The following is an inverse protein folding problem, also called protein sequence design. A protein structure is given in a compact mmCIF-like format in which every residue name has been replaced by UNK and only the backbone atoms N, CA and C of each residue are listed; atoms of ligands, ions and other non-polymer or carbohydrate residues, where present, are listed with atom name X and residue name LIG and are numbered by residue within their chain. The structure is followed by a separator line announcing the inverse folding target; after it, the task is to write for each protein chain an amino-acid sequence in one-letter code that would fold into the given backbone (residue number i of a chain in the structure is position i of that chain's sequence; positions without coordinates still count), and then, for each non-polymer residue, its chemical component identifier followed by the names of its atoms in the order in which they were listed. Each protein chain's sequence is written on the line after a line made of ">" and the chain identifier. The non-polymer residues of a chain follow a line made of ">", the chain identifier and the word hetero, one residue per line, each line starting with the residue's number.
data_IF_242680242832
#
_entry.id   IF_242680242832
#
_cell.length_a   1.000
_cell.length_b   1.000
_cell.length_c   1.000
_cell.angle_alpha   90.00
_cell.angle_beta   90.00
_cell.angle_gamma   90.00
#
_symmetry.space_group_name_H-M   'P 1'
#
loop_
_entity.id
_entity.type
_entity.pdbx_description
1 polymer ?
#
# COMPACT_ATOMS: atom_id res chain seq x y z
N UNK A 1 -25.86 -1.76 2.12
CA UNK A 1 -24.38 -2.10 2.29
C UNK A 1 -23.85 -3.00 4.00
N UNK A 2 -23.35 -3.94 3.36
CA UNK A 2 -22.92 -4.97 4.98
C UNK A 2 -21.82 -4.09 5.40
N UNK A 3 -22.53 -3.91 7.25
CA UNK A 3 -21.91 -3.48 8.38
C UNK A 3 -20.21 -3.73 8.47
N UNK A 4 -20.32 -5.18 8.22
CA UNK A 4 -18.64 -5.51 8.23
C UNK A 4 -17.70 -4.81 6.74
N UNK A 5 -18.58 -4.52 6.05
CA UNK A 5 -17.83 -3.48 4.90
C UNK A 5 -17.94 -2.29 5.34
N UNK A 6 -18.88 -1.96 5.86
CA UNK A 6 -18.70 -0.04 6.36
C UNK A 6 -17.93 -0.26 7.07
N UNK A 7 -17.51 -0.78 8.35
CA UNK A 7 -16.74 -0.78 9.22
C UNK A 7 -15.54 -0.86 8.77
N UNK A 8 -14.82 -1.61 8.18
CA UNK A 8 -13.56 -1.95 7.32
C UNK A 8 -13.39 -0.95 6.44
N UNK A 9 -14.17 -0.32 5.74
CA UNK A 9 -13.77 1.04 4.99
C UNK A 9 -13.59 1.86 6.11
N UNK A 10 -14.44 2.44 6.92
CA UNK A 10 -14.27 3.58 7.93
C UNK A 10 -12.93 3.56 8.62
N UNK A 11 -12.62 2.03 9.03
CA UNK A 11 -11.32 1.90 9.60
C UNK A 11 -10.27 1.98 8.36
N UNK A 12 -10.43 1.97 7.19
CA UNK A 12 -8.92 2.12 6.65
C UNK A 12 -8.80 3.65 6.18
N UNK A 13 -9.79 4.09 6.20
CA UNK A 13 -9.47 5.85 6.00
C UNK A 13 -8.94 5.82 7.19
N UNK A 14 -9.03 5.96 8.27
CA UNK A 14 -8.18 6.42 9.21
C UNK A 14 -7.12 5.74 9.92
N UNK A 15 -6.72 4.33 9.98
CA UNK A 15 -5.96 3.23 9.77
C UNK A 15 -4.17 3.69 8.97
N UNK A 16 -4.99 3.49 7.21
CA UNK A 16 -3.39 3.68 6.73
C UNK A 16 -2.79 5.19 6.72
N UNK A 17 -3.59 6.46 6.55
CA UNK A 17 -2.62 7.58 7.29
C UNK A 17 -2.23 8.09 8.59
N UNK A 18 -2.88 7.18 9.64
CA UNK A 18 -2.43 7.42 10.73
C UNK A 18 -0.87 7.17 11.39
N UNK A 19 -0.21 6.23 10.94
CA UNK A 19 0.89 6.38 10.94
C UNK A 19 1.89 7.61 10.79
N UNK A 20 1.54 8.31 9.56
CA UNK A 20 1.82 9.15 8.98
C UNK A 20 1.36 10.61 9.87
N UNK A 21 0.57 10.73 9.69
CA UNK A 21 -0.97 11.87 10.81
C UNK A 21 0.28 11.99 12.24
N UNK A 22 0.77 11.04 12.66
CA UNK A 22 1.41 11.03 14.15
C UNK A 22 2.61 11.06 13.89
N UNK A 23 3.23 10.99 12.39
CA UNK A 23 5.01 11.36 12.49
C UNK A 23 4.51 12.84 11.90
N UNK A 24 3.57 13.40 11.62
CA UNK A 24 3.35 14.95 11.07
C UNK A 24 3.49 15.72 12.46
N UNK A 25 2.32 14.80 13.43
CA UNK A 25 2.30 15.62 14.88
C UNK A 25 3.54 15.76 15.46
N UNK A 26 4.11 14.26 15.43
CA UNK A 26 5.62 14.80 16.30
C UNK A 26 6.79 15.19 15.54
N UNK A 27 6.68 16.63 15.43
CA UNK A 27 7.04 17.84 14.38
C UNK A 27 7.75 18.15 12.88
N UNK A 28 7.34 16.96 12.62
CA UNK A 28 8.16 16.68 10.90
C UNK A 28 7.15 17.39 10.16
N UNK A 29 6.73 18.83 10.79
CA UNK A 29 6.05 19.38 9.69
C UNK A 29 6.70 19.98 8.36
N UNK A 30 6.03 19.64 6.72
CA UNK A 30 6.99 19.74 6.00
C UNK A 30 5.60 20.37 5.44
N UNK A 31 5.50 20.59 4.03
CA UNK A 31 5.01 21.24 3.10
C UNK A 31 4.64 19.95 2.14
N UNK A 32 5.41 19.59 1.72
CA UNK A 32 5.24 18.04 0.81
C UNK A 32 5.06 16.89 1.98
N UNK A 33 5.28 17.12 2.62
CA UNK A 33 5.00 15.49 3.74
C UNK A 33 3.40 15.72 3.80
N UNK A 34 2.68 17.08 4.20
CA UNK A 34 1.63 17.55 4.44
C UNK A 34 0.82 17.24 3.56
N UNK A 35 0.82 17.64 2.62
CA UNK A 35 0.29 17.78 1.03
C UNK A 35 0.36 16.12 0.49
N UNK A 36 1.22 15.41 1.01
CA UNK A 36 0.78 13.81 0.97
C UNK A 36 0.19 13.29 1.68
N UNK A 37 0.21 13.96 3.08
CA UNK A 37 -1.06 13.05 4.01
C UNK A 37 -2.25 12.92 3.39
N UNK A 38 -2.60 14.29 3.01
CA UNK A 38 -3.88 15.38 2.34
C UNK A 38 -4.73 14.68 1.34
N UNK A 39 -3.73 14.01 0.29
CA UNK A 39 -3.85 13.86 -1.14
C UNK A 39 -4.28 12.55 -0.79
N UNK A 40 -3.26 11.84 -0.17
CA UNK A 40 -3.64 10.09 0.47
C UNK A 40 -4.99 10.28 0.98
N UNK A 41 -5.29 11.07 2.37
CA UNK A 41 -6.86 10.76 2.99
C UNK A 41 -7.92 10.80 2.04
N UNK A 42 -7.85 12.20 0.91
CA UNK A 42 -8.54 12.52 0.14
C UNK A 42 -8.80 11.19 -0.82
N UNK A 43 -7.63 10.94 -1.47
CA UNK A 43 -8.27 9.81 -1.95
C UNK A 43 -8.48 8.25 -1.45
N UNK A 44 -8.24 8.33 -0.47
CA UNK A 44 -8.72 6.72 0.41
C UNK A 44 -10.44 6.99 0.33
N UNK A 45 -10.61 8.50 0.81
CA UNK A 45 -12.27 9.12 0.85
C UNK A 45 -13.08 8.54 -0.28
N UNK A 46 -12.27 8.87 -1.53
CA UNK A 46 -12.68 8.64 -2.79
C UNK A 46 -12.78 7.49 -3.33
N UNK A 47 -11.95 6.96 -3.20
CA UNK A 47 -11.90 4.64 -2.92
C UNK A 47 -13.31 4.73 -2.15
N UNK A 48 -13.35 4.94 -1.15
CA UNK A 48 -14.33 4.30 0.17
C UNK A 48 -15.68 4.71 -0.80
N UNK A 49 -16.02 5.78 -1.50
CA UNK A 49 -17.03 6.75 -2.02
C UNK A 49 -17.60 5.46 -3.40
N UNK A 50 -16.96 4.56 -3.77
CA UNK A 50 -16.94 3.35 -5.10
C UNK A 50 -17.84 2.49 -4.27
N UNK A 51 -17.96 2.28 -3.09
CA UNK A 51 -18.89 0.74 -2.86
C UNK A 51 -19.90 1.97 -2.18
N UNK A 52 -20.50 2.93 -2.23
CA UNK A 52 -21.78 3.43 -1.97
C UNK A 52 -22.72 3.09 -3.36
N UNK A 53 -23.83 2.92 -3.02
CA UNK A 53 -25.21 3.06 -3.92
C UNK A 53 -25.12 3.96 -4.89
N UNK A 54 -25.28 3.95 -6.16
CA UNK A 54 -25.02 5.07 -7.42
C UNK A 54 -24.13 6.12 -7.43
N UNK A 55 -23.09 5.54 -6.68
CA UNK A 55 -21.60 6.10 -7.12
C UNK A 55 -20.61 5.25 -8.35
N UNK A 56 -20.36 6.27 -9.45
CA UNK A 56 -19.57 6.14 -10.46
C UNK A 56 -18.35 5.54 -10.45
N UNK A 57 -18.40 3.90 -10.90
CA UNK A 57 -16.64 3.48 -10.53
C UNK A 57 -15.45 4.06 -11.26
N UNK A 58 -16.18 5.07 -12.94
CA UNK A 58 -15.12 5.79 -12.64
C UNK A 58 -14.42 6.68 -12.04
N UNK A 59 -14.97 7.00 -10.60
CA UNK A 59 -13.94 7.73 -9.96
C UNK A 59 -12.69 6.55 -9.37
N UNK A 60 -12.76 5.69 -9.82
CA UNK A 60 -11.18 4.93 -9.60
C UNK A 60 -10.43 5.46 -10.49
N UNK A 61 -10.49 5.97 -11.13
CA UNK A 61 -9.77 6.86 -12.28
C UNK A 61 -8.93 8.40 -11.42
N UNK A 62 -9.53 8.58 -10.34
CA UNK A 62 -9.27 9.64 -9.95
C UNK A 62 -8.81 9.47 -8.26
N UNK A 63 -9.49 8.42 -7.65
CA UNK A 63 -8.77 8.01 -6.39
C UNK A 63 -7.61 6.99 -6.55
N UNK A 64 -6.82 6.25 -7.41
CA UNK A 64 -6.11 5.62 -7.75
C UNK A 64 -4.57 6.61 -7.68
N UNK A 65 -5.15 7.48 -8.87
CA UNK A 65 -4.02 8.86 -9.25
C UNK A 65 -3.48 9.61 -7.65
N UNK A 66 -4.53 10.01 -7.23
CA UNK A 66 -4.17 10.94 -5.88
C UNK A 66 -3.90 9.93 -4.75
N UNK A 67 -4.14 8.78 -4.63
CA UNK A 67 -3.79 7.81 -3.44
C UNK A 67 -2.25 7.54 -3.94
N UNK A 68 -1.93 7.21 -5.20
CA UNK A 68 -0.19 7.45 -5.72
C UNK A 68 0.36 8.32 -5.14
N UNK A 69 0.00 10.01 -5.73
CA UNK A 69 0.92 10.79 -5.74
C UNK A 69 0.52 11.26 -4.12
N UNK A 70 -0.29 10.95 -2.91
CA UNK A 70 -0.04 11.38 -1.69
C UNK A 70 1.31 10.20 -1.28
N UNK A 71 0.96 8.70 -1.46
CA UNK A 71 2.24 7.76 -1.44
C UNK A 71 3.63 8.24 -1.69
N UNK A 72 3.56 8.98 -2.90
CA UNK A 72 5.13 9.05 -3.53
C UNK A 72 5.86 10.28 -2.75
N UNK A 73 4.57 11.68 -2.28
CA UNK A 73 4.83 12.26 -1.62
C UNK A 73 5.81 12.21 0.08
N UNK A 74 4.88 11.59 0.78
CA UNK A 74 4.99 11.03 2.03
C UNK A 74 6.34 10.25 1.76
N UNK A 75 6.42 9.26 0.91
CA UNK A 75 7.63 8.30 0.71
C UNK A 75 8.84 8.81 0.46
N UNK A 76 8.76 9.79 -0.67
CA UNK A 76 9.69 11.00 -1.14
C UNK A 76 10.74 11.60 0.07
N UNK A 77 9.77 12.26 1.25
CA UNK A 77 10.04 12.51 2.49
C UNK A 77 10.79 12.08 3.41
N UNK A 78 10.10 11.02 3.65
CA UNK A 78 10.67 9.99 4.60
C UNK A 78 11.85 9.22 3.89
N UNK A 79 12.42 9.17 3.24
CA UNK A 79 13.66 8.41 2.96
C UNK A 79 14.73 8.95 2.81
N UNK A 80 15.10 9.93 3.36
CA UNK A 80 16.33 10.22 4.13
C UNK A 80 16.53 10.43 5.55
N UNK A 81 15.72 9.61 6.43
CA UNK A 81 16.24 10.02 7.73
C UNK A 81 17.18 8.96 8.16
N UNK A 82 17.20 8.04 7.50
CA UNK A 82 18.00 6.45 7.89
C UNK A 82 19.59 6.92 7.93
N UNK A 83 19.91 7.93 6.81
CA UNK A 83 21.67 8.26 6.25
C UNK A 83 21.73 9.73 7.37
N UNK A 84 20.90 10.03 7.74
CA UNK A 84 21.19 11.35 8.41
C UNK A 84 21.19 12.83 8.01
N UNK A 85 20.87 12.52 6.61
CA UNK A 85 21.04 13.29 5.30
C UNK A 85 19.70 13.91 4.76
N UNK A 86 19.44 14.92 5.22
CA UNK A 86 17.75 15.59 4.60
C UNK A 86 17.77 15.87 3.00
N UNK A 87 17.94 14.90 2.47
CA UNK A 87 18.81 14.62 0.80
C UNK A 87 17.68 13.91 0.13
N UNK A 88 16.54 13.94 0.25
CA UNK A 88 15.77 13.13 -0.51
C UNK A 88 15.76 11.60 -0.75
N UNK A 89 15.44 10.48 -0.67
CA UNK A 89 15.08 9.10 -0.67
C UNK A 89 16.80 8.17 -1.31
N UNK A 90 17.06 7.63 -0.05
CA UNK A 90 18.31 6.88 -0.26
C UNK A 90 18.33 6.07 -2.13
N UNK A 91 19.28 6.47 -3.09
CA UNK A 91 19.49 5.82 -4.46
C UNK A 91 18.93 4.19 -4.27
N UNK A 92 19.24 3.67 -3.22
CA UNK A 92 18.92 2.11 -2.98
C UNK A 92 17.35 1.87 -2.91
N UNK A 93 16.60 2.54 -2.06
CA UNK A 93 15.36 2.75 -1.84
C UNK A 93 14.41 3.13 -2.63
N UNK A 94 14.95 3.99 -3.80
CA UNK A 94 14.27 4.34 -5.08
C UNK A 94 14.63 3.21 -6.31
N UNK A 95 15.19 2.58 -6.34
CA UNK A 95 15.70 1.21 -6.85
C UNK A 95 15.16 0.03 -6.53
N UNK A 96 14.74 -0.03 -5.03
CA UNK A 96 13.84 -1.12 -4.38
C UNK A 96 12.19 -1.00 -4.58
N UNK A 97 12.17 0.24 -4.76
CA UNK A 97 10.56 0.71 -5.05
C UNK A 97 10.43 0.56 -6.25
N UNK A 98 11.31 0.80 -7.85
CA UNK A 98 11.30 0.42 -8.71
C UNK A 98 11.46 -1.20 -9.42
N UNK A 99 11.81 -1.53 -8.69
CA UNK A 99 12.43 -3.09 -8.66
C UNK A 99 11.07 -3.66 -8.49
N UNK A 100 10.72 -3.37 -7.53
CA UNK A 100 9.26 -3.68 -6.61
C UNK A 100 7.86 -3.60 -7.69
N UNK A 101 8.02 -2.56 -8.13
CA UNK A 101 6.87 -2.08 -9.26
C UNK A 101 7.04 -2.80 -10.28
N UNK A 102 8.41 -3.26 -10.66
CA UNK A 102 8.48 -3.45 -11.91
C UNK A 102 7.96 -4.85 -12.34
N UNK A 103 8.45 -5.71 -10.84
CA UNK A 103 8.09 -7.03 -11.04
C UNK A 103 6.54 -7.09 -10.63
N UNK A 104 5.72 -6.75 -9.71
CA UNK A 104 4.49 -6.45 -9.88
C UNK A 104 3.76 -6.16 -10.34
N UNK A 105 4.24 -5.16 -11.78
CA UNK A 105 3.42 -4.58 -12.90
C UNK A 105 3.44 -5.59 -13.57
N UNK A 106 5.24 -6.61 -13.66
CA UNK A 106 5.08 -7.74 -15.13
C UNK A 106 3.98 -8.77 -14.59
N UNK A 107 4.18 -9.59 -13.62
CA UNK A 107 3.12 -10.53 -12.76
C UNK A 107 1.52 -9.97 -13.21
N UNK A 108 1.21 -8.64 -12.54
CA UNK A 108 0.10 -8.23 -13.20
C UNK A 108 -0.22 -8.29 -14.52
N UNK A 109 0.52 -7.84 -15.27
CA UNK A 109 0.15 -7.48 -16.87
C UNK A 109 0.34 -9.12 -17.39
N UNK A 110 1.14 -10.15 -16.89
CA UNK A 110 0.97 -11.42 -16.96
C UNK A 110 0.07 -11.82 -16.94
N UNK A 111 -0.41 -11.98 -15.70
CA UNK A 111 -2.04 -12.77 -15.41
C UNK A 111 -3.00 -11.90 -15.45
N UNK A 112 -3.26 -10.55 -15.74
CA UNK A 112 -4.53 -9.95 -16.49
C UNK A 112 -4.58 -10.18 -18.40
N UNK A 113 -3.35 -10.03 -19.00
CA UNK A 113 -3.36 -10.80 -20.17
C UNK A 113 -3.58 -12.29 -20.72
N UNK A 114 -2.53 -13.03 -19.68
CA UNK A 114 -2.70 -14.60 -19.89
C UNK A 114 -3.99 -15.55 -19.53
N UNK A 115 -3.91 -15.08 -18.27
CA UNK A 115 -5.54 -15.56 -17.58
C UNK A 115 -6.17 -15.12 -17.77
N UNK A 116 -7.05 -14.04 -18.16
CA UNK A 116 -7.92 -13.15 -18.09
C UNK A 116 -8.60 -12.96 -19.49
N UNK A 117 -7.64 -12.73 -20.26
CA UNK A 117 -7.51 -12.49 -21.75
C UNK A 117 -8.07 -10.75 -21.86
N UNK A 118 -7.88 -10.19 -20.72
CA UNK A 118 -8.03 -8.67 -21.22
C UNK A 118 -7.33 -8.19 -21.74
N UNK A 119 -7.97 -7.34 -23.27
CA UNK A 119 -7.27 -6.35 -24.17
C UNK A 119 -7.62 -4.65 -23.60
N UNK A 120 -8.05 -4.52 -22.52
CA UNK A 120 -8.25 -3.19 -22.16
C UNK A 120 -7.26 -2.46 -21.70
N UNK A 121 -6.50 -2.28 -22.54
CA UNK A 121 -4.89 -0.78 -21.71
C UNK A 121 -5.57 -0.23 -20.38
N UNK A 122 -6.62 0.21 -20.68
CA UNK A 122 -6.65 1.35 -19.47
C UNK A 122 -6.90 0.57 -17.92
N UNK A 123 -7.67 -0.12 -17.78
CA UNK A 123 -7.14 -1.36 -17.09
C UNK A 123 -5.98 -1.87 -16.47
N UNK A 124 -5.00 -2.11 -16.91
CA UNK A 124 -3.51 -2.57 -16.53
C UNK A 124 -3.19 -0.89 -16.09
N UNK A 125 -3.55 0.53 -16.77
CA UNK A 125 -3.07 1.54 -16.76
C UNK A 125 -3.31 1.99 -14.68
N UNK A 126 -4.21 1.53 -14.69
CA UNK A 126 -4.70 2.19 -13.21
C UNK A 126 -4.61 1.13 -12.39
N UNK A 127 -4.50 -0.47 -12.27
CA UNK A 127 -3.65 -0.98 -11.55
C UNK A 127 -2.37 -1.06 -10.88
N UNK A 128 -1.63 -0.48 -12.34
CA UNK A 128 -0.25 -0.51 -12.14
C UNK A 128 -0.20 1.02 -11.23
N UNK A 129 -1.31 2.33 -11.27
CA UNK A 129 -1.16 3.60 -10.81
C UNK A 129 -1.71 2.93 -8.67
N UNK A 130 -2.50 1.64 -8.95
CA UNK A 130 -3.01 1.81 -7.90
C UNK A 130 -2.41 0.78 -6.44
N UNK A 131 -1.46 -0.45 -7.12
CA UNK A 131 0.13 -1.43 -6.44
C UNK A 131 1.21 -0.04 -6.44
N UNK A 132 1.89 0.61 -7.36
CA UNK A 132 2.47 1.98 -7.20
C UNK A 132 2.46 2.29 -5.88
N UNK A 133 0.70 2.87 -5.24
CA UNK A 133 0.61 3.33 -4.37
C UNK A 133 0.82 2.84 -2.59
N UNK A 134 0.32 1.50 -2.97
CA UNK A 134 0.05 0.44 -1.64
C UNK A 134 1.58 -0.02 -1.63
N UNK A 135 2.46 -0.73 -2.71
CA UNK A 135 4.11 -0.23 -2.76
C UNK A 135 4.62 0.64 -2.09
N UNK A 136 4.15 2.19 -2.37
CA UNK A 136 4.95 3.15 -1.52
C UNK A 136 4.70 3.17 -0.20
N UNK A 137 3.17 3.09 0.37
CA UNK A 137 2.69 3.11 1.51
C UNK A 137 3.81 2.21 2.73
N UNK A 138 3.57 0.65 1.52
CA UNK A 138 4.65 -0.56 2.70
C UNK A 138 5.46 -0.03 3.03
N UNK A 139 6.76 0.78 1.90
CA UNK A 139 8.12 1.36 2.18
C UNK A 139 8.20 2.24 2.90
N UNK A 140 6.87 2.94 3.04
CA UNK A 140 7.24 4.36 3.58
C UNK A 140 6.74 3.81 5.46
N UNK A 141 6.33 2.78 5.49
CA UNK A 141 5.81 2.22 6.58
C UNK A 141 7.07 1.42 7.27
N UNK A 142 8.18 0.88 6.30
CA UNK A 142 9.59 0.13 7.14
C UNK A 142 10.13 1.35 7.40
N UNK A 143 10.31 2.42 6.75
CA UNK A 143 10.83 3.66 6.95
C UNK A 143 10.08 4.44 8.39
N UNK A 144 8.64 4.40 8.51
CA UNK A 144 8.52 5.04 10.01
C UNK A 144 9.00 3.48 11.29
N UNK A 145 8.88 2.79 10.70
CA UNK A 145 9.49 1.79 11.71
C UNK A 145 10.47 1.09 11.89
N UNK A 146 11.87 2.05 11.33
CA UNK A 146 12.57 1.68 11.26
C UNK A 146 13.07 0.37 11.49
N UNK A 147 12.39 -0.71 10.25
CA UNK A 147 12.77 -1.80 9.74
C UNK A 147 12.07 -2.70 11.03
N UNK A 148 11.51 -2.46 11.65
CA UNK A 148 11.08 -3.17 12.64
C UNK A 148 10.60 -4.16 12.24
N UNK A 149 10.27 -6.01 12.90
CA UNK A 149 9.43 -6.61 12.39
C UNK A 149 8.09 -6.54 12.59
N UNK A 150 7.58 -5.80 13.27
CA UNK A 150 6.09 -5.47 13.10
C UNK A 150 5.75 -4.19 11.49
N UNK A 151 7.10 -3.96 11.12
CA UNK A 151 6.96 -2.78 9.84
C UNK A 151 6.98 -4.04 8.97
N UNK A 152 7.51 -4.33 8.75
CA UNK A 152 7.64 -5.61 7.99
C UNK A 152 6.16 -6.75 7.67
N UNK A 153 5.27 -6.61 9.12
CA UNK A 153 3.74 -7.03 9.05
C UNK A 153 2.67 -6.43 8.57
N UNK A 154 3.30 -4.90 8.75
CA UNK A 154 2.13 -3.68 8.07
C UNK A 154 2.33 -3.59 6.85
N UNK A 155 4.05 -3.48 6.29
CA UNK A 155 4.11 -3.81 4.55
C UNK A 155 3.81 -5.17 3.77
N UNK A 156 3.17 -6.12 4.98
CA UNK A 156 2.75 -7.35 4.58
C UNK A 156 0.97 -7.26 3.96
N UNK A 157 0.70 -6.88 5.20
CA UNK A 157 -0.81 -6.23 4.83
C UNK A 157 -0.98 -5.27 3.82
N UNK A 158 -0.36 -4.29 3.81
CA UNK A 158 -0.80 -3.65 2.63
C UNK A 158 -0.91 -3.91 1.21
N UNK A 159 0.51 -4.81 1.09
CA UNK A 159 0.28 -5.73 -0.23
C UNK A 159 -0.58 -6.62 -0.79
N UNK A 160 -0.90 -7.43 0.59
CA UNK A 160 -2.02 -8.77 0.22
C UNK A 160 -3.09 -7.53 0.16
N UNK A 161 -3.54 -6.74 0.65
CA UNK A 161 -4.48 -6.23 0.41
C UNK A 161 -5.38 -5.64 -0.88
N UNK A 162 -4.08 -6.05 -2.01
CA UNK A 162 -4.34 -5.82 -3.44
C UNK A 162 -4.33 -7.01 -4.00
N UNK A 163 -4.90 -8.23 -3.75
CA UNK A 163 -5.40 -9.82 -3.69
C UNK A 163 -6.49 -9.77 -4.20
N UNK A 164 -7.14 -8.85 -3.70
CA UNK A 164 -8.60 -8.95 -3.82
C UNK A 164 -9.13 -8.27 -5.08
N UNK A 165 -8.49 -7.10 -5.19
CA UNK A 165 -8.32 -6.14 -6.54
C UNK A 165 -7.85 -6.77 -7.76
N UNK A 166 -6.83 -7.50 -7.65
CA UNK A 166 -6.08 -8.65 -8.62
C UNK A 166 -7.59 -9.46 -9.11
N UNK A 167 -7.80 -10.09 -7.64
CA UNK A 167 -9.10 -11.33 -8.03
C UNK A 167 -9.95 -10.68 -9.25
N UNK A 168 -10.94 -9.73 -8.67
CA UNK A 168 -12.33 -9.32 -8.85
C UNK A 168 -12.27 -8.54 -9.66
N UNK A 169 -11.24 -7.05 -10.09
CA UNK A 169 -10.93 -6.30 -10.87
C UNK A 169 -10.46 -6.89 -12.04
N UNK A 170 -9.65 -7.99 -12.46
CA UNK A 170 -9.06 -8.72 -13.93
C UNK A 170 -10.47 -9.22 -14.01
N UNK A 171 -11.20 -10.26 -13.39
CA UNK A 171 -12.26 -11.25 -13.79
C UNK A 171 -13.23 -10.07 -14.52
N UNK A 172 -13.47 -8.65 -13.67
CA UNK A 172 -14.47 -7.91 -13.96
C UNK A 172 -14.64 -6.91 -15.75
N UNK A 173 -13.23 -6.71 -15.79
CA UNK A 173 -12.60 -6.09 -16.89
C UNK A 173 -12.37 -6.50 -18.02
N UNK A 174 -12.12 -8.31 -17.60
CA UNK A 174 -12.30 -9.05 -19.19
C UNK A 174 -13.46 -9.31 -18.90
N UNK A 175 -14.41 -9.19 -18.64
CA UNK A 175 -15.63 -9.58 -18.56
C UNK A 175 -16.29 -10.94 -18.26
N UNK A 176 -15.28 -11.48 -17.43
CA UNK A 176 -15.80 -12.82 -16.67
C UNK A 176 -16.62 -13.04 -15.91
N UNK A 177 -16.59 -12.46 -15.12
CA UNK A 177 -17.28 -11.68 -13.99
C UNK A 177 -18.33 -10.59 -14.28
N UNK A 178 -20.00 -10.62 -13.36
CA UNK A 178 -21.10 -9.73 -13.87
C UNK A 178 -20.69 -8.75 -13.07
N UNK A 179 -21.10 -7.61 -12.94
CA UNK A 179 -21.09 -6.11 -12.26
C UNK A 179 -21.97 -7.02 -10.66
N UNK A 180 -23.03 -7.67 -10.89
CA UNK A 180 -23.34 -8.03 -9.32
C UNK A 180 -22.19 -8.66 -8.69
N UNK A 181 -21.69 -9.89 -9.23
CA UNK A 181 -20.83 -10.21 -8.84
C UNK A 181 -19.31 -9.34 -8.28
N UNK A 182 -18.72 -8.41 -9.05
CA UNK A 182 -17.88 -7.47 -8.65
C UNK A 182 -18.44 -6.68 -7.65
N UNK A 183 -20.13 -6.43 -7.25
CA UNK A 183 -19.83 -5.60 -6.18
C UNK A 183 -20.27 -6.20 -4.87
N UNK A 184 -20.29 -8.08 -5.32
CA UNK A 184 -20.38 -8.40 -3.98
C UNK A 184 -19.37 -9.20 -4.03
N UNK A 185 -17.78 -8.55 -4.63
CA UNK A 185 -16.56 -9.56 -4.15
C UNK A 185 -16.50 -8.96 -2.39
N UNK A 186 -15.53 -9.74 -1.54
CA UNK A 186 -15.30 -9.56 -0.83
C UNK A 186 -14.46 -8.38 -0.41
N UNK A 187 -15.27 -7.25 -0.39
CA UNK A 187 -14.09 -6.08 -0.46
C UNK A 187 -13.72 -5.16 1.24
N UNK A 188 -14.48 -6.23 2.13
CA UNK A 188 -14.54 -6.16 3.41
C UNK A 188 -12.95 -6.94 3.79
N UNK A 189 -12.58 -7.48 3.16
CA UNK A 189 -11.37 -8.31 3.52
C UNK A 189 -10.00 -7.51 2.98
N UNK A 190 -10.07 -7.06 1.63
CA UNK A 190 -9.11 -5.49 1.45
C UNK A 190 -8.76 -4.60 2.31
N UNK A 191 -9.84 -4.18 2.70
CA UNK A 191 -10.07 -2.40 3.57
C UNK A 191 -9.74 -3.45 5.15
N UNK A 192 -9.98 -4.29 5.61
CA UNK A 192 -9.61 -5.16 6.82
C UNK A 192 -8.35 -5.12 6.91
N UNK A 193 -7.84 -5.45 5.45
CA UNK A 193 -6.04 -5.90 5.35
C UNK A 193 -5.08 -4.63 5.66
N UNK A 194 -5.83 -3.54 5.02
CA UNK A 194 -4.93 -2.22 5.04
C UNK A 194 -5.24 -1.08 6.24
N UNK A 195 -6.28 -2.07 6.81
CA UNK A 195 -6.12 -1.41 8.22
C UNK A 195 -5.30 -2.33 9.57
N UNK A 196 -5.49 -3.05 8.82
CA UNK A 196 -3.99 -4.38 9.75
C UNK A 196 -3.05 -3.22 9.45
N UNK A 197 -2.31 -3.31 8.46
CA UNK A 197 -1.16 -2.46 7.76
C UNK A 197 -1.35 -1.31 8.69
N UNK A 198 -1.80 -0.54 9.00
CA UNK A 198 -2.28 0.73 9.55
C UNK A 198 -1.49 0.54 10.78
N UNK A 199 -2.10 -0.56 11.41
CA UNK A 199 -2.25 -0.64 13.10
C UNK A 199 -0.66 -1.09 13.43
N UNK A 200 -0.55 -2.20 12.32
CA UNK A 200 1.22 -2.67 12.54
C UNK A 200 2.69 -1.59 12.53
N UNK A 201 1.99 -0.79 11.31
CA UNK A 201 3.18 0.04 11.52
C UNK A 201 2.92 1.11 12.21
N UNK A 202 1.46 1.28 12.88
CA UNK A 202 1.86 2.03 14.32
C UNK A 202 2.57 1.78 15.00
N UNK A 203 2.09 0.19 15.71
CA UNK A 203 2.82 -0.22 16.74
C UNK A 203 4.61 -0.40 16.84
N UNK A 204 4.91 -0.65 15.07
CA UNK A 204 6.52 -0.45 15.10
C UNK A 204 6.96 0.90 15.04
N UNK A 205 6.25 1.65 15.04
CA UNK A 205 6.32 3.26 15.31
C UNK A 205 7.03 3.53 16.76
N UNK A 206 6.21 2.67 17.60
CA UNK A 206 5.75 3.32 18.78
C UNK A 206 6.74 2.37 19.89
N UNK A 207 7.13 1.05 19.05
CA UNK A 207 7.91 0.00 19.43
C UNK A 207 9.51 0.62 19.25
N UNK A 208 9.70 1.54 17.76
CA UNK A 208 11.14 2.11 17.90
C UNK A 208 11.31 3.09 19.32
N UNK A 209 10.54 3.69 19.31
CA UNK A 209 10.63 5.06 20.45
C UNK A 209 10.87 4.07 21.92
N UNK A 210 10.97 3.11 22.44
CA UNK A 210 11.23 2.42 23.30
C UNK A 210 13.07 1.81 23.22
N UNK A 211 13.13 1.53 22.19
CA UNK A 211 13.93 0.62 21.29
C UNK A 211 15.42 1.71 21.32
N UNK A 212 15.06 2.55 20.64
CA UNK A 212 15.80 4.13 20.19
C UNK A 212 16.42 4.66 21.68
N UNK A 213 15.45 4.43 22.93
CA UNK A 213 16.73 4.41 24.16
C UNK A 213 17.28 3.97 24.38
N UNK A 214 17.33 2.29 24.30
CA UNK A 214 18.22 0.96 24.23
C UNK A 214 19.50 1.26 23.36
N UNK A 215 19.03 1.05 22.27
CA UNK A 215 20.34 0.91 20.85
C UNK A 215 20.89 2.53 20.68
N UNK A 216 20.72 3.80 20.91
CA UNK A 216 22.23 4.54 21.34
C UNK A 216 23.69 4.23 21.42
N UNK A 217 23.78 2.65 21.71
CA UNK A 217 24.70 2.05 22.38
C UNK A 217 25.51 1.17 21.06
N UNK A 218 24.69 0.81 20.38
CA UNK A 218 25.44 -0.32 18.75
C UNK A 218 24.40 0.22 18.13
N UNK A 219 25.26 0.71 16.49
CA UNK A 219 24.02 0.83 15.04
C UNK A 219 24.76 -0.38 14.19
N UNK A 220 24.26 -0.99 13.67
CA UNK A 220 24.74 -1.38 12.51
C UNK A 220 23.92 -2.54 12.03
N UNK A 221 23.12 -2.19 11.44
CA UNK A 221 21.97 -2.93 10.26
C UNK A 221 22.27 -2.79 9.20
N UNK A 222 22.02 -4.15 8.68
CA UNK A 222 22.82 -4.96 7.10
C UNK A 222 21.60 -4.72 6.12
N UNK A 223 22.06 -4.33 4.64
CA UNK A 223 21.45 -4.45 3.85
C UNK A 223 20.60 -6.01 3.27
N UNK A 224 20.89 -6.57 4.21
CA UNK A 224 20.58 -8.08 3.94
C UNK A 224 19.17 -8.38 4.53
N UNK A 225 18.67 -7.39 5.62
CA UNK A 225 17.25 -7.68 5.95
C UNK A 225 16.29 -7.18 4.88
N UNK A 226 16.78 -5.91 4.47
CA UNK A 226 16.02 -5.30 3.23
C UNK A 226 15.37 -6.21 2.11
N UNK A 227 16.33 -7.05 1.69
CA UNK A 227 16.46 -7.54 0.57
C UNK A 227 15.56 -8.68 0.92
N UNK A 228 15.62 -9.19 2.16
CA UNK A 228 15.00 -10.50 2.84
C UNK A 228 13.74 -10.11 2.71
N UNK A 229 13.39 -9.16 3.38
CA UNK A 229 12.31 -8.65 3.55
C UNK A 229 11.23 -8.65 2.48
N UNK A 230 11.60 -7.58 1.29
CA UNK A 230 11.32 -7.44 -0.05
C UNK A 230 11.11 -8.64 -0.74
N UNK A 231 11.60 -10.26 -0.29
CA UNK A 231 11.96 -11.19 -1.06
C UNK A 231 10.56 -11.95 -0.43
N UNK A 232 10.43 -11.68 0.91
CA UNK A 232 9.21 -12.27 1.77
C UNK A 232 7.93 -12.08 1.37
N UNK A 233 7.74 -10.81 1.43
CA UNK A 233 6.72 -10.41 0.67
C UNK A 233 6.20 -10.84 -0.94
N UNK A 234 7.31 -10.42 -1.81
CA UNK A 234 6.77 -11.31 -3.11
C UNK A 234 6.28 -12.56 -3.34
N UNK A 235 7.26 -13.23 -2.24
CA UNK A 235 7.35 -14.86 -2.25
C UNK A 235 5.72 -15.48 -1.69
N UNK A 236 5.35 -14.61 -0.48
CA UNK A 236 4.05 -14.65 -0.05
C UNK A 236 3.00 -13.86 -0.83
N UNK A 237 2.90 -12.97 -1.71
CA UNK A 237 2.09 -12.41 -2.51
C UNK A 237 2.44 -13.66 -3.77
N UNK A 238 3.39 -14.44 -4.28
CA UNK A 238 2.87 -14.88 -5.10
C UNK A 238 2.29 -16.20 -4.70
N UNK A 239 2.31 -17.10 -3.84
CA UNK A 239 1.92 -18.43 -3.06
C UNK A 239 0.41 -17.54 -2.77
N UNK A 240 0.06 -16.61 -2.39
CA UNK A 240 -1.48 -16.45 -2.03
C UNK A 240 -2.30 -16.32 -3.34
N UNK A 241 -1.44 -15.98 -4.64
CA UNK A 241 -1.66 -15.80 -6.18
C UNK A 241 -2.40 -16.71 -6.82
N UNK A 242 -1.13 -17.91 -5.86
CA UNK A 242 -1.53 -19.17 -6.87
C UNK A 242 -2.62 -19.71 -5.77
N UNK A 243 -2.74 -19.71 -4.63
CA UNK A 243 -3.74 -20.84 -3.55
C UNK A 243 -4.72 -20.13 -4.16
N UNK A 244 -5.21 -18.62 -5.08
CA UNK A 244 -6.62 -18.27 -4.92
C UNK A 244 -6.94 -18.74 -6.40
N UNK A 245 -5.87 -19.21 -7.45
CA UNK A 245 -6.21 -19.25 -8.55
C UNK A 245 -5.76 -20.69 -9.13
N UNK A 246 -5.30 -21.98 -8.59
CA UNK A 246 -4.68 -22.99 -8.67
C UNK A 246 -5.72 -23.97 -8.17
#
# INVERSE_FOLDING_TARGET
>A
MDPVLLLSLALSCILIPLPFVLRWWSGWKNLIFTLGIIILVVGKLVEASLNFPGVSWDLMYVSDPLMMAGAILIFSRLGGELTGKSAGPDKRMVGGLFLGISFLVIVMFALSFIITGANDWKYSLVSIVYYTSFLAIGMSYLELGDYHPLAFIGAFFVVASIVVCLGFDAGFWAGTITEEAYSAAPWWFSYAAQSLAGIFALLAMIARKSVRKIHLAKAKTTQSEILIAAGVLIFTFIVIVAMLYG
#
